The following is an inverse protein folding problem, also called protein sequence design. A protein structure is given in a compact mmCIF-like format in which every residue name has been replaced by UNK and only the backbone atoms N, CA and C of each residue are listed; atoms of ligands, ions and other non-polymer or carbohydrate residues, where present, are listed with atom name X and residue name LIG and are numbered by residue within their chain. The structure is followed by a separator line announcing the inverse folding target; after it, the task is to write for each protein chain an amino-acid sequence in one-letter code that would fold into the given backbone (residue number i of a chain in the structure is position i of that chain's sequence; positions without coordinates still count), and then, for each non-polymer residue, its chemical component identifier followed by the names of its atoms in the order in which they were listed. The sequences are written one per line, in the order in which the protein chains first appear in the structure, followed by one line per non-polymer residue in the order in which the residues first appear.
data_IF_958932223352
#
_entry.id   IF_958932223352
#
_cell.length_a   1.000
_cell.length_b   1.000
_cell.length_c   1.000
_cell.angle_alpha   90.00
_cell.angle_beta   90.00
_cell.angle_gamma   90.00
#
_symmetry.space_group_name_H-M   'P 1'
#
loop_
_entity.id
_entity.type
_entity.pdbx_description
1 polymer ?
#
# COMPACT_ATOMS: atom_id res chain seq x y z
N UNK A 1 -12.95 -13.32 -10.59
CA UNK A 1 -12.39 -11.94 -10.20
C UNK A 1 -11.99 -11.17 -11.53
N UNK A 2 -10.78 -11.75 -11.72
CA UNK A 2 -9.83 -10.71 -13.11
C UNK A 2 -10.83 -10.81 -13.84
N UNK A 3 -11.78 -11.43 -14.22
CA UNK A 3 -12.46 -11.00 -16.08
C UNK A 3 -13.62 -10.19 -15.82
N UNK A 4 -14.11 -10.22 -14.46
CA UNK A 4 -15.19 -9.33 -13.94
C UNK A 4 -14.30 -8.03 -13.99
N UNK A 5 -13.11 -7.80 -13.15
CA UNK A 5 -12.61 -6.77 -13.02
C UNK A 5 -11.97 -6.03 -14.40
N UNK A 6 -11.74 -6.77 -15.73
CA UNK A 6 -11.32 -6.17 -17.10
C UNK A 6 -12.89 -5.81 -18.16
N UNK A 7 -13.82 -6.78 -17.65
CA UNK A 7 -15.12 -6.61 -18.31
C UNK A 7 -15.87 -4.76 -17.88
N UNK A 8 -15.17 -4.56 -16.75
CA UNK A 8 -15.50 -3.45 -16.02
C UNK A 8 -14.51 -2.09 -16.09
N UNK A 9 -13.57 -2.64 -16.94
CA UNK A 9 -12.45 -1.75 -16.67
C UNK A 9 -12.06 -0.91 -15.46
N UNK A 10 -12.43 -1.89 -14.31
CA UNK A 10 -11.64 -1.73 -12.96
C UNK A 10 -10.08 -2.13 -12.48
N UNK A 11 -9.61 -3.05 -13.50
CA UNK A 11 -8.54 -4.02 -12.97
C UNK A 11 -6.67 -2.53 -12.66
N UNK A 12 -7.10 -1.55 -13.34
CA UNK A 12 -6.08 -0.79 -13.54
C UNK A 12 -6.05 -0.19 -12.24
N UNK A 13 -7.23 -0.08 -11.66
CA UNK A 13 -7.46 0.83 -10.26
C UNK A 13 -7.36 -0.36 -9.10
N UNK A 14 -7.83 -1.92 -9.24
CA UNK A 14 -7.58 -2.64 -8.62
C UNK A 14 -5.82 -2.55 -8.03
N UNK A 15 -6.43 -2.86 -6.56
CA UNK A 15 -5.46 -3.34 -5.53
C UNK A 15 -5.62 -4.28 -4.90
N UNK A 16 -4.12 -5.43 -4.61
CA UNK A 16 -4.82 -6.91 -4.09
C UNK A 16 -3.20 -6.71 -2.70
N UNK A 17 -3.82 -7.32 -1.48
CA UNK A 17 -2.62 -7.63 -0.74
C UNK A 17 -2.70 -8.81 -1.30
N UNK A 18 -1.04 -9.62 -1.42
CA UNK A 18 -0.66 -10.89 -2.04
C UNK A 18 -0.29 -11.51 -0.79
N UNK A 19 -0.19 -12.85 -0.91
CA UNK A 19 0.42 -13.71 -0.01
C UNK A 19 1.19 -14.13 -0.97
N UNK A 20 2.44 -15.23 -0.53
CA UNK A 20 3.41 -15.76 -1.27
C UNK A 20 2.24 -16.29 -2.51
N UNK A 21 1.64 -17.35 -1.83
CA UNK A 21 0.93 -18.17 -2.94
C UNK A 21 -0.03 -17.64 -4.15
N UNK A 22 -0.08 -16.29 -3.40
CA UNK A 22 -1.42 -15.73 -4.72
C UNK A 22 -0.50 -14.76 -5.34
N UNK A 23 0.55 -14.25 -4.99
CA UNK A 23 1.14 -13.26 -5.76
C UNK A 23 2.07 -13.59 -7.19
N UNK A 24 2.39 -14.82 -7.35
CA UNK A 24 2.71 -15.19 -8.85
C UNK A 24 1.78 -15.24 -9.91
N UNK A 25 0.39 -15.62 -9.36
CA UNK A 25 -0.70 -16.11 -9.93
C UNK A 25 -1.13 -14.22 -10.69
N UNK A 26 -1.08 -13.10 -9.70
CA UNK A 26 -1.45 -11.86 -9.71
C UNK A 26 -1.04 -11.01 -10.01
N UNK A 27 0.73 -11.08 -10.66
CA UNK A 27 1.59 -10.17 -11.12
C UNK A 27 1.30 -9.63 -12.32
N UNK A 28 1.31 -8.38 -12.57
CA UNK A 28 1.09 -8.56 -13.83
C UNK A 28 -0.88 -7.98 -14.15
N UNK A 29 -1.63 -8.77 -13.59
CA UNK A 29 -3.12 -8.66 -13.48
C UNK A 29 -3.95 -7.88 -12.51
N UNK A 30 -3.48 -7.66 -11.63
CA UNK A 30 -3.67 -6.31 -10.14
C UNK A 30 -2.35 -5.69 -9.99
N UNK A 31 -2.67 -4.32 -9.25
CA UNK A 31 -1.59 -4.09 -8.53
C UNK A 31 -1.18 -4.58 -7.07
N UNK A 32 -0.27 -5.36 -6.64
CA UNK A 32 0.44 -6.08 -5.61
C UNK A 32 0.92 -5.21 -4.26
N UNK A 33 0.58 -4.90 -3.41
CA UNK A 33 1.33 -4.68 -1.85
C UNK A 33 2.48 -5.21 -2.31
N UNK A 34 3.50 -3.94 -1.60
CA UNK A 34 4.55 -4.50 -1.40
C UNK A 34 5.26 -3.65 -0.20
N UNK A 35 6.52 -4.09 0.13
CA UNK A 35 7.22 -3.32 0.58
C UNK A 35 8.56 -3.05 0.16
N UNK A 36 9.12 -1.59 0.84
CA UNK A 36 10.16 -0.61 0.40
C UNK A 36 11.41 -1.74 -0.40
N UNK A 37 11.52 -2.84 0.30
CA UNK A 37 13.02 -3.55 -0.11
C UNK A 37 12.58 -4.48 -1.62
N UNK A 38 11.09 -5.05 -1.25
CA UNK A 38 10.77 -5.77 -2.10
C UNK A 38 10.40 -5.25 -3.44
N UNK A 39 9.88 -3.83 -3.50
CA UNK A 39 9.76 -2.47 -5.15
C UNK A 39 11.38 -2.50 -5.55
N UNK A 40 12.34 -2.38 -4.85
CA UNK A 40 13.78 -2.38 -4.86
C UNK A 40 13.82 -3.99 -5.55
N UNK A 41 13.95 -5.15 -5.04
CA UNK A 41 14.42 -6.09 -5.96
C UNK A 41 13.67 -6.37 -6.52
N UNK A 42 12.54 -5.89 -6.98
CA UNK A 42 11.74 -6.37 -8.12
C UNK A 42 12.34 -5.77 -8.98
N UNK A 43 12.44 -4.17 -9.43
CA UNK A 43 12.73 -3.53 -10.24
C UNK A 43 14.08 -4.16 -10.74
N UNK A 44 14.92 -4.90 -10.51
CA UNK A 44 16.10 -5.35 -10.75
C UNK A 44 15.53 -6.40 -12.26
N UNK A 45 14.45 -7.02 -12.04
CA UNK A 45 13.90 -8.04 -12.81
C UNK A 45 13.35 -7.25 -14.49
N UNK A 46 13.59 -7.67 -15.55
CA UNK A 46 13.32 -7.21 -16.67
C UNK A 46 11.78 -7.25 -16.74
N UNK A 47 10.86 -7.61 -16.04
CA UNK A 47 9.77 -8.09 -16.73
C UNK A 47 9.21 -6.49 -15.58
N UNK A 48 9.58 -6.02 -14.95
CA UNK A 48 9.44 -5.05 -14.35
C UNK A 48 8.29 -3.53 -14.54
N UNK A 49 7.03 -3.20 -14.17
CA UNK A 49 6.38 -2.53 -14.62
C UNK A 49 6.03 -1.89 -13.00
N UNK A 50 6.17 -0.53 -12.81
CA UNK A 50 5.81 0.49 -11.49
C UNK A 50 4.25 0.33 -11.58
N UNK A 51 3.24 -0.07 -12.41
CA UNK A 51 1.96 -0.22 -12.40
C UNK A 51 1.45 -1.44 -12.14
N UNK A 52 2.27 -2.58 -11.48
CA UNK A 52 1.83 -3.24 -11.24
C UNK A 52 2.09 -3.67 -9.25
N UNK A 53 2.43 -2.58 -9.19
CA UNK A 53 3.23 -2.56 -7.58
C UNK A 53 2.51 -1.54 -6.76
N UNK A 54 2.44 -1.27 -5.54
CA UNK A 54 2.17 -0.33 -4.68
C UNK A 54 2.95 -0.56 -3.29
N UNK A 55 3.65 0.67 -2.82
CA UNK A 55 3.99 0.62 -1.69
C UNK A 55 3.06 0.32 -0.79
N UNK A 56 3.09 -0.45 0.77
CA UNK A 56 2.09 -0.74 1.74
C UNK A 56 3.03 -0.78 2.62
N UNK A 57 2.72 -0.01 3.59
CA UNK A 57 3.19 0.29 5.02
C UNK A 57 2.51 0.78 5.81
N UNK A 58 2.84 0.23 6.69
CA UNK A 58 1.81 1.14 8.63
C UNK A 58 3.42 2.24 9.11
N UNK A 59 4.66 2.22 8.34
CA UNK A 59 5.93 3.21 8.58
C UNK A 59 6.12 3.76 6.89
N UNK A 60 6.30 4.89 6.87
CA UNK A 60 6.78 5.26 5.55
C UNK A 60 7.15 6.44 5.94
N UNK A 61 8.14 7.05 5.20
CA UNK A 61 8.98 8.03 5.65
C UNK A 61 8.72 8.79 4.52
N UNK A 62 9.28 10.26 4.62
CA UNK A 62 9.12 11.62 3.11
C UNK A 62 9.61 11.38 2.52
N UNK A 63 10.89 10.78 2.46
CA UNK A 63 11.70 10.13 1.04
C UNK A 63 11.52 8.59 0.75
N UNK A 64 10.52 7.89 1.70
CA UNK A 64 9.49 6.80 0.61
C UNK A 64 8.79 7.63 -0.10
N UNK A 65 7.96 8.52 0.08
CA UNK A 65 7.00 9.31 -0.76
C UNK A 65 7.51 9.78 -1.68
N UNK A 66 8.69 10.19 -1.43
CA UNK A 66 9.21 11.10 -2.34
C UNK A 66 10.07 10.23 -3.44
N UNK A 67 10.45 9.05 -3.24
CA UNK A 67 11.10 8.19 -3.76
C UNK A 67 9.98 7.10 -4.70
N UNK A 68 9.18 6.95 -4.23
CA UNK A 68 7.51 6.22 -4.60
C UNK A 68 7.19 7.03 -5.67
N UNK A 69 7.17 8.23 -6.07
CA UNK A 69 6.58 9.25 -6.68
C UNK A 69 7.42 9.68 -7.62
N UNK A 70 8.58 9.57 -7.90
CA UNK A 70 9.65 9.53 -8.59
C UNK A 70 9.89 8.21 -9.36
N UNK A 71 9.26 7.39 -9.14
CA UNK A 71 9.26 5.93 -9.90
C UNK A 71 7.77 5.71 -10.20
N UNK A 72 7.00 6.55 -10.06
CA UNK A 72 5.65 6.24 -10.52
C UNK A 72 4.66 4.58 -10.11
N UNK A 73 5.21 4.94 -8.52
CA UNK A 73 4.63 3.89 -7.75
C UNK A 73 3.44 4.20 -6.97
N UNK A 74 2.35 4.24 -6.49
CA UNK A 74 1.53 4.55 -5.55
C UNK A 74 1.25 4.01 -4.24
N UNK A 75 2.04 5.06 -3.25
CA UNK A 75 1.74 4.56 -1.87
C UNK A 75 0.66 4.68 -1.08
N UNK A 76 0.21 3.59 -0.60
CA UNK A 76 -0.64 3.50 0.65
C UNK A 76 -0.48 3.37 1.72
N UNK A 77 -0.58 4.07 2.62
CA UNK A 77 -0.21 4.08 4.28
C UNK A 77 -0.95 2.95 5.00
N UNK A 78 -1.30 2.07 6.15
CA UNK A 78 -1.82 1.22 6.63
C UNK A 78 -1.96 1.12 7.79
N UNK A 79 -3.32 2.17 8.51
CA UNK A 79 -3.29 2.04 10.02
C UNK A 79 -4.78 0.96 10.64
N UNK A 80 -4.36 -0.21 11.11
CA UNK A 80 -5.01 -1.32 11.05
C UNK A 80 -4.81 -1.39 12.58
N UNK A 81 -6.26 -2.17 12.98
CA UNK A 81 -6.28 -2.22 15.05
C UNK A 81 -5.00 -3.35 15.06
N UNK A 82 -5.17 -4.59 14.50
CA UNK A 82 -4.44 -5.73 14.69
C UNK A 82 -2.98 -5.45 15.07
N UNK A 83 -2.30 -4.38 14.61
CA UNK A 83 -0.98 -3.86 14.56
C UNK A 83 -0.71 -3.22 15.91
N UNK A 84 -1.73 -3.13 16.88
CA UNK A 84 -1.98 -2.52 18.46
C UNK A 84 -2.13 -3.41 19.09
N UNK A 85 -1.50 -4.80 19.50
CA UNK A 85 -1.53 -5.59 20.33
C UNK A 85 -2.30 -5.26 21.53
N UNK A 86 -1.31 -3.88 22.40
CA UNK A 86 -2.00 -4.14 23.73
C UNK A 86 -1.88 -2.43 24.19
N UNK A 87 -3.35 -2.33 24.53
CA UNK A 87 -3.45 -0.86 25.22
C UNK A 87 -3.26 0.19 24.61
N UNK A 88 -4.07 0.88 24.27
CA UNK A 88 -4.47 2.78 23.66
C UNK A 88 -3.85 2.15 22.66
N UNK A 89 -5.07 1.41 21.82
CA UNK A 89 -4.87 1.46 20.56
C UNK A 89 -5.34 2.24 19.41
N UNK A 90 -5.88 3.53 20.09
CA UNK A 90 -6.73 4.46 19.60
C UNK A 90 -5.23 5.96 19.59
N UNK A 91 -4.58 6.09 20.71
CA UNK A 91 -3.29 7.21 20.77
C UNK A 91 -2.19 6.76 19.68
N UNK A 92 -2.03 5.30 19.26
CA UNK A 92 -0.38 4.81 19.14
C UNK A 92 -1.18 4.72 17.70
N UNK A 93 -2.38 4.90 16.79
CA UNK A 93 -2.71 5.13 15.40
C UNK A 93 -3.15 6.47 15.20
N UNK A 94 -3.77 7.18 16.17
CA UNK A 94 -3.30 8.59 15.49
C UNK A 94 -2.29 8.88 15.49
N UNK A 95 -1.54 8.26 16.28
CA UNK A 95 0.26 9.02 15.90
C UNK A 95 0.78 8.25 15.17
N UNK A 96 0.21 7.43 14.32
CA UNK A 96 0.80 6.78 13.36
C UNK A 96 0.50 7.24 11.80
N UNK A 97 -1.04 7.63 12.05
CA UNK A 97 -1.59 7.91 10.92
C UNK A 97 -0.83 9.66 11.22
N UNK A 98 -0.79 10.79 12.10
CA UNK A 98 -0.17 11.66 11.67
C UNK A 98 1.32 11.46 11.07
N UNK A 99 2.33 10.50 11.46
CA UNK A 99 3.07 10.19 10.93
C UNK A 99 3.19 10.21 9.79
N UNK A 100 2.31 9.92 9.18
CA UNK A 100 1.98 8.91 7.69
C UNK A 100 1.57 10.67 6.55
N UNK A 101 0.59 11.32 7.44
CA UNK A 101 0.16 12.53 6.89
C UNK A 101 1.43 13.33 6.54
N UNK A 102 2.23 13.41 7.84
CA UNK A 102 3.50 14.48 7.79
C UNK A 102 4.61 13.85 6.68
N UNK A 103 4.45 12.33 6.47
CA UNK A 103 5.37 11.78 5.70
C UNK A 103 5.10 12.33 4.19
N UNK A 104 3.87 12.75 3.77
CA UNK A 104 3.24 13.04 2.63
C UNK A 104 2.45 11.93 1.78
N UNK A 105 1.48 11.25 2.57
CA UNK A 105 1.11 9.67 2.43
C UNK A 105 -0.72 10.69 2.01
N UNK A 106 -0.95 9.87 0.52
CA UNK A 106 -1.96 10.83 0.15
C UNK A 106 -3.79 9.75 0.12
N UNK A 107 -2.79 8.25 -0.34
CA UNK A 107 -3.67 7.12 0.36
C UNK A 107 -3.84 6.38 1.31
N UNK A 108 -4.66 5.90 2.00
CA UNK A 108 -5.29 5.15 3.04
C UNK A 108 -5.67 3.95 2.86
N UNK A 109 -5.32 2.55 3.26
CA UNK A 109 -6.31 2.04 4.23
C UNK A 109 -5.94 1.35 5.52
N UNK A 110 -7.21 2.11 5.90
CA UNK A 110 -7.85 2.59 7.72
C UNK A 110 -8.70 1.43 8.00
N UNK A 111 -9.05 0.75 9.06
CA UNK A 111 -9.99 0.45 9.90
C UNK A 111 -10.69 1.35 10.26
N UNK A 112 -12.04 1.29 9.79
CA UNK A 112 -13.35 2.25 10.33
C UNK A 112 -13.25 2.88 11.66
N UNK A 113 -12.83 2.23 12.69
CA UNK A 113 -12.37 2.95 14.03
C UNK A 113 -11.18 3.84 14.13
N UNK A 114 -10.66 3.99 12.73
CA UNK A 114 -9.63 5.24 12.82
C UNK A 114 -9.84 6.49 11.91
N UNK A 115 -10.72 6.34 11.30
CA UNK A 115 -11.04 7.04 10.19
C UNK A 115 -11.56 8.59 10.70
N UNK A 116 -11.64 8.80 11.62
CA UNK A 116 -11.28 10.46 12.33
C UNK A 116 -10.53 10.94 12.45
N UNK A 117 -9.09 9.97 12.05
CA UNK A 117 -8.13 10.88 12.06
C UNK A 117 -7.55 11.33 11.08
N UNK A 118 -8.30 10.84 9.76
CA UNK A 118 -7.96 11.48 8.29
C UNK A 118 -9.21 12.19 7.76
N UNK A 119 -9.49 12.89 8.52
CA UNK A 119 -10.58 14.01 8.37
C UNK A 119 -10.45 15.52 9.04
#
# INVERSE_FOLDING_TARGET
MIALLKKYDLNEQALMIGTDESTPFFTGKIKLSCTRAQLEENMNKKSFSPSHYYLFSGDISAEDVSWTKQHHILTVGVVNAWSFKNGNSMALAQEQAQRLIKAGVTCFQIDSIFEPFLR
#
